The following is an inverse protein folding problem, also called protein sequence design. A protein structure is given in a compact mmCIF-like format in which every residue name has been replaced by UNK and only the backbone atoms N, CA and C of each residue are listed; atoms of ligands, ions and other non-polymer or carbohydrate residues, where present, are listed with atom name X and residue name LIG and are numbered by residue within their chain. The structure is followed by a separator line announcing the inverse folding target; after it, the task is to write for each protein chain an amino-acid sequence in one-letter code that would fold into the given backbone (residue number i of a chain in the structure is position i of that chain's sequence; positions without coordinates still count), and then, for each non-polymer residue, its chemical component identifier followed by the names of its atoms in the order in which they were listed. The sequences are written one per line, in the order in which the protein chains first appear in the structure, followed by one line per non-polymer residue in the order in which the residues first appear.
data_IF_621797152715
#
_entry.id   IF_621797152715
#
_cell.length_a   1.000
_cell.length_b   1.000
_cell.length_c   1.000
_cell.angle_alpha   90.00
_cell.angle_beta   90.00
_cell.angle_gamma   90.00
#
_symmetry.space_group_name_H-M   'P 1'
#
loop_
_entity.id
_entity.type
_entity.pdbx_description
1 polymer ?
#
# COMPACT_ATOMS: atom_id res chain seq x y z
N UNK A 1 -1.21 -33.40 3.72
CA UNK A 1 -0.15 -33.20 4.79
C UNK A 1 0.19 -32.15 5.09
N UNK A 2 -0.14 -30.95 6.04
CA UNK A 2 0.82 -29.97 6.02
C UNK A 2 2.09 -29.66 5.80
N UNK A 3 2.41 -28.79 5.12
CA UNK A 3 4.16 -29.25 4.96
C UNK A 3 5.06 -27.37 5.62
N UNK A 4 5.78 -28.54 6.43
CA UNK A 4 6.82 -28.09 7.61
C UNK A 4 7.64 -26.42 6.62
N UNK A 5 7.87 -25.50 7.50
CA UNK A 5 8.75 -24.82 7.30
C UNK A 5 9.26 -23.62 8.59
N UNK A 6 10.66 -24.34 7.83
CA UNK A 6 12.26 -23.69 9.35
C UNK A 6 11.71 -21.75 8.76
N UNK A 7 11.46 -20.87 9.62
CA UNK A 7 12.04 -19.51 9.16
C UNK A 7 13.02 -19.18 10.07
N UNK A 8 14.16 -18.87 9.57
CA UNK A 8 15.46 -18.38 10.24
C UNK A 8 15.44 -16.46 10.21
N UNK A 9 15.30 -15.96 11.11
CA UNK A 9 15.13 -14.31 10.70
C UNK A 9 14.98 -13.45 12.14
N UNK A 10 14.50 -12.33 11.66
CA UNK A 10 14.26 -11.05 12.71
C UNK A 10 13.17 -11.46 13.42
N UNK A 11 13.23 -10.76 14.46
CA UNK A 11 12.05 -10.00 15.29
C UNK A 11 12.26 -8.22 15.71
N UNK A 12 11.60 -7.41 15.64
CA UNK A 12 11.77 -6.48 15.88
C UNK A 12 10.60 -5.41 17.14
N UNK A 13 10.85 -4.93 18.10
CA UNK A 13 10.01 -4.17 18.87
C UNK A 13 9.83 -3.34 17.88
N UNK A 14 8.16 -2.78 17.30
CA UNK A 14 8.04 -1.62 16.62
C UNK A 14 7.40 -0.36 17.75
N UNK A 15 7.73 0.75 17.58
CA UNK A 15 6.91 1.81 18.82
C UNK A 15 6.82 2.39 17.76
N UNK A 16 5.50 2.91 17.26
CA UNK A 16 4.90 3.88 16.69
C UNK A 16 4.68 5.33 17.37
N UNK A 17 5.04 6.21 17.01
CA UNK A 17 4.46 7.38 17.79
C UNK A 17 3.74 8.21 16.59
N UNK A 18 3.03 8.98 16.74
CA UNK A 18 2.08 9.63 15.96
C UNK A 18 2.48 11.54 16.84
N UNK A 19 2.70 11.81 15.73
CA UNK A 19 3.39 13.78 16.11
C UNK A 19 2.63 14.45 15.16
N UNK A 20 2.64 15.80 15.43
CA UNK A 20 1.93 16.81 14.83
C UNK A 20 2.71 17.11 13.04
N UNK A 21 4.00 17.11 13.89
CA UNK A 21 5.38 17.06 12.66
C UNK A 21 6.12 16.55 13.03
N UNK A 22 7.26 16.09 12.33
CA UNK A 22 8.76 15.42 12.59
C UNK A 22 9.28 16.22 13.21
N UNK A 23 9.72 16.02 14.36
CA UNK A 23 11.20 16.47 15.04
C UNK A 23 12.19 17.22 14.36
N UNK A 24 13.16 18.17 14.71
CA UNK A 24 13.99 18.75 14.57
C UNK A 24 15.67 18.48 15.71
N UNK A 25 16.25 18.44 14.62
CA UNK A 25 17.72 18.09 16.18
C UNK A 25 17.63 19.29 17.34
N UNK A 26 17.59 18.66 18.19
CA UNK A 26 17.59 19.14 19.48
C UNK A 26 16.48 19.13 20.63
N UNK A 27 15.59 19.37 19.31
CA UNK A 27 13.87 19.55 20.44
C UNK A 27 13.58 17.90 20.44
N UNK A 28 12.66 18.61 21.71
CA UNK A 28 11.76 17.58 22.46
C UNK A 28 10.34 17.92 21.88
N UNK A 29 9.44 16.95 21.17
CA UNK A 29 8.07 17.27 20.44
C UNK A 29 7.49 16.03 21.56
N UNK A 30 6.29 16.58 21.90
CA UNK A 30 4.78 15.45 22.62
C UNK A 30 4.17 14.89 21.56
N UNK A 31 4.60 13.25 21.65
CA UNK A 31 3.32 12.67 20.40
C UNK A 31 1.82 12.86 20.70
N UNK A 32 1.21 12.63 20.37
CA UNK A 32 -0.19 12.70 20.63
C UNK A 32 -0.56 11.47 21.01
N UNK A 33 -0.12 10.59 20.64
CA UNK A 33 -0.53 9.30 21.07
C UNK A 33 1.08 8.36 20.78
N UNK A 34 1.16 6.94 21.53
CA UNK A 34 2.20 6.08 21.03
C UNK A 34 1.46 4.30 21.19
N UNK A 35 1.91 4.00 20.88
CA UNK A 35 1.61 2.05 20.21
C UNK A 35 2.83 1.16 19.86
N UNK A 36 2.54 0.00 20.74
CA UNK A 36 3.88 -0.80 20.22
C UNK A 36 3.46 -2.29 19.83
N UNK A 37 4.16 -2.53 18.77
CA UNK A 37 4.08 -3.88 18.08
C UNK A 37 5.24 -5.01 17.97
N UNK A 38 4.49 -6.24 17.74
CA UNK A 38 5.58 -7.05 16.80
C UNK A 38 6.24 -6.80 15.39
N UNK A 39 7.03 -6.58 15.17
CA UNK A 39 7.66 -6.75 13.84
C UNK A 39 8.66 -7.69 13.05
N UNK A 40 9.18 -7.00 12.47
CA UNK A 40 10.39 -7.85 11.80
C UNK A 40 10.29 -8.44 10.43
N UNK A 41 11.11 -8.82 9.26
CA UNK A 41 10.43 -9.34 8.63
C UNK A 41 10.54 -10.69 8.82
N UNK A 42 11.53 -11.43 9.37
CA UNK A 42 11.64 -13.06 9.67
C UNK A 42 10.14 -13.32 10.33
N UNK A 43 9.75 -12.39 11.44
CA UNK A 43 8.57 -12.83 12.14
C UNK A 43 7.75 -12.46 11.69
N UNK A 44 7.20 -11.87 10.34
CA UNK A 44 6.15 -11.51 9.86
C UNK A 44 5.96 -12.58 8.90
N UNK A 45 7.15 -13.06 8.30
CA UNK A 45 7.00 -14.15 7.15
C UNK A 45 6.78 -15.61 7.31
N UNK A 46 7.22 -15.71 8.78
CA UNK A 46 6.77 -16.68 9.82
C UNK A 46 5.69 -16.71 9.92
N UNK A 47 4.48 -15.58 10.96
CA UNK A 47 3.47 -15.64 10.97
C UNK A 47 2.58 -15.84 9.34
N UNK A 48 2.85 -15.87 8.13
CA UNK A 48 2.33 -15.66 7.01
C UNK A 48 2.09 -17.16 6.84
N UNK A 49 3.08 -17.59 6.91
CA UNK A 49 3.45 -19.39 6.31
C UNK A 49 2.06 -20.15 7.61
N UNK A 50 2.39 -19.97 8.92
CA UNK A 50 1.53 -20.39 9.76
C UNK A 50 -0.15 -19.91 9.18
N UNK A 51 -0.16 -18.89 8.81
CA UNK A 51 -1.18 -18.56 8.22
C UNK A 51 -1.76 -19.06 6.96
N UNK A 52 -1.09 -19.31 6.21
CA UNK A 52 -1.22 -20.43 5.24
C UNK A 52 -1.50 -21.60 5.35
N UNK A 53 -1.17 -22.07 6.77
CA UNK A 53 -1.63 -23.68 7.51
C UNK A 53 -0.49 -23.84 7.18
N UNK A 54 0.86 -23.55 7.40
CA UNK A 54 2.10 -24.64 7.34
C UNK A 54 2.30 -24.86 8.38
N UNK A 55 3.11 -26.11 9.16
CA UNK A 55 4.00 -26.30 10.25
C UNK A 55 5.25 -25.48 10.20
N UNK A 56 5.35 -24.14 11.23
CA UNK A 56 6.59 -23.42 11.32
C UNK A 56 6.95 -23.58 12.64
N UNK A 57 8.40 -23.93 12.11
CA UNK A 57 9.47 -23.47 13.24
C UNK A 57 10.31 -21.93 13.01
N UNK A 58 9.97 -21.03 14.28
CA UNK A 58 10.60 -19.62 13.49
C UNK A 58 11.79 -20.19 14.78
N UNK A 59 13.31 -19.92 13.88
CA UNK A 59 14.48 -19.31 14.39
C UNK A 59 14.66 -17.44 14.69
N UNK A 60 14.89 -17.15 15.77
CA UNK A 60 15.34 -15.89 15.81
C UNK A 60 16.06 -15.66 17.38
N UNK A 61 17.03 -14.38 16.73
CA UNK A 61 17.88 -13.73 18.06
C UNK A 61 17.29 -12.46 18.27
N UNK A 62 17.05 -12.61 19.99
CA UNK A 62 16.65 -11.43 20.63
C UNK A 62 17.78 -10.95 21.91
N UNK A 63 17.76 -10.34 22.90
CA UNK A 63 18.18 -9.34 23.88
C UNK A 63 17.70 -9.97 24.70
N UNK A 64 18.86 -9.89 25.71
CA UNK A 64 18.21 -9.98 27.53
C UNK A 64 17.51 -9.34 28.14
N UNK A 65 16.45 -7.98 27.39
CA UNK A 65 16.05 -6.74 27.63
C UNK A 65 14.66 -6.75 27.92
N UNK A 66 13.56 -5.59 28.12
CA UNK A 66 11.98 -5.66 28.32
C UNK A 66 11.46 -6.03 27.13
N UNK A 67 12.05 -5.85 25.42
CA UNK A 67 11.72 -5.75 24.18
C UNK A 67 12.00 -7.32 23.97
N UNK A 68 12.65 -8.15 24.20
CA UNK A 68 12.95 -9.39 24.11
C UNK A 68 12.31 -10.16 25.10
N UNK A 69 11.96 -9.30 26.44
CA UNK A 69 10.38 -10.42 27.16
C UNK A 69 9.38 -10.35 26.56
N UNK A 70 8.99 -9.24 25.83
CA UNK A 70 7.41 -8.71 24.84
C UNK A 70 8.17 -9.98 23.96
N UNK A 71 9.07 -10.21 22.89
CA UNK A 71 8.90 -10.94 21.95
C UNK A 71 8.75 -12.74 22.21
N UNK A 72 9.69 -13.06 23.55
CA UNK A 72 9.15 -14.02 23.88
C UNK A 72 7.88 -14.54 24.14
N UNK A 73 6.96 -13.16 24.38
CA UNK A 73 5.80 -13.65 25.10
C UNK A 73 4.79 -13.80 24.02
N UNK A 74 5.37 -12.71 22.70
CA UNK A 74 4.63 -13.02 21.91
C UNK A 74 4.19 -13.70 20.70
N UNK A 75 6.02 -14.27 20.62
CA UNK A 75 5.98 -15.01 19.83
C UNK A 75 5.25 -16.74 20.08
N UNK A 76 5.71 -16.89 21.72
CA UNK A 76 4.87 -17.97 22.36
C UNK A 76 3.15 -18.23 22.12
N UNK A 77 2.75 -17.12 21.75
CA UNK A 77 1.15 -16.74 21.51
C UNK A 77 1.06 -17.00 20.20
N UNK A 78 1.86 -17.01 19.05
CA UNK A 78 1.24 -16.92 17.67
C UNK A 78 0.85 -17.95 17.25
N UNK A 79 1.49 -19.36 17.90
CA UNK A 79 1.17 -20.32 17.94
C UNK A 79 1.82 -21.04 16.57
N UNK A 80 3.32 -20.61 16.54
CA UNK A 80 4.29 -21.69 16.21
C UNK A 80 4.21 -23.52 16.37
N UNK A 81 4.68 -24.13 15.72
CA UNK A 81 4.55 -25.21 16.35
C UNK A 81 6.14 -25.50 16.82
N UNK A 82 6.92 -24.69 16.82
CA UNK A 82 8.54 -24.60 17.36
C UNK A 82 9.10 -23.33 17.37
N UNK A 83 9.69 -22.65 18.92
CA UNK A 83 10.28 -21.35 18.78
C UNK A 83 11.46 -21.82 19.20
N UNK A 84 12.48 -21.56 18.30
CA UNK A 84 14.09 -20.99 19.24
C UNK A 84 14.63 -19.75 19.20
N UNK A 85 14.95 -19.46 20.39
CA UNK A 85 15.31 -17.83 20.36
C UNK A 85 16.64 -18.06 20.70
N UNK A 86 17.56 -17.23 20.18
CA UNK A 86 19.31 -17.34 20.81
C UNK A 86 19.05 -16.12 21.46
N UNK A 87 19.64 -15.60 22.78
CA UNK A 87 19.33 -14.81 23.13
C UNK A 87 20.60 -14.00 23.12
N UNK A 88 20.82 -13.00 23.44
CA UNK A 88 21.99 -12.12 23.46
C UNK A 88 22.43 -11.67 24.80
N UNK A 89 23.24 -11.18 25.78
CA UNK A 89 23.27 -10.68 26.78
C UNK A 89 23.23 -9.52 26.90
N UNK A 90 24.38 -9.23 25.50
CA UNK A 90 24.95 -7.44 25.53
C UNK A 90 24.42 -6.59 24.18
N UNK A 91 23.60 -7.50 23.44
CA UNK A 91 22.88 -6.81 22.43
C UNK A 91 21.39 -6.77 22.49
N UNK A 92 20.71 -5.76 22.27
CA UNK A 92 19.45 -5.88 22.56
C UNK A 92 18.53 -6.36 21.32
N UNK A 93 17.58 -6.19 21.84
CA UNK A 93 16.30 -6.91 20.79
C UNK A 93 16.52 -5.81 19.81
N UNK A 94 15.83 -5.99 18.36
CA UNK A 94 16.11 -5.21 17.20
C UNK A 94 14.67 -4.38 17.58
N UNK A 95 14.70 -3.11 17.53
CA UNK A 95 13.08 -2.38 17.59
C UNK A 95 13.35 -1.42 15.84
N UNK A 96 12.20 -0.51 15.71
CA UNK A 96 11.90 0.22 14.86
C UNK A 96 11.40 1.43 16.04
N UNK A 97 11.87 2.62 15.56
CA UNK A 97 11.25 3.64 16.19
C UNK A 97 10.19 4.12 14.70
N UNK A 98 8.98 4.53 14.65
CA UNK A 98 8.22 5.07 13.69
C UNK A 98 7.42 6.06 14.22
N UNK A 99 7.65 7.43 13.95
CA UNK A 99 6.88 8.60 13.81
C UNK A 99 5.89 8.37 12.40
N UNK A 100 5.12 8.83 12.97
CA UNK A 100 3.61 9.08 11.92
C UNK A 100 3.12 10.68 12.23
N UNK A 101 3.79 11.33 11.04
CA UNK A 101 3.65 12.65 11.22
C UNK A 101 2.10 12.97 10.63
N UNK A 102 1.84 14.87 11.07
CA UNK A 102 0.66 14.70 10.55
C UNK A 102 0.44 14.41 9.22
N UNK A 103 -0.55 13.85 8.81
CA UNK A 103 -1.22 13.69 7.52
C UNK A 103 -2.04 14.78 7.06
N UNK A 104 -2.48 15.91 8.53
CA UNK A 104 -3.28 16.76 8.58
C UNK A 104 -3.57 17.79 6.94
N UNK A 105 -2.46 17.54 6.33
CA UNK A 105 -2.04 18.55 4.92
C UNK A 105 -2.23 17.36 3.65
N UNK A 106 -2.19 16.39 3.68
CA UNK A 106 -2.22 15.74 2.52
C UNK A 106 -3.50 15.63 2.08
N UNK A 107 -3.63 15.88 0.71
CA UNK A 107 -5.35 15.21 0.04
C UNK A 107 -5.24 13.68 -0.07
N UNK A 108 -4.11 13.38 -0.48
CA UNK A 108 -4.44 11.50 -0.87
C UNK A 108 -3.07 11.21 0.23
N UNK A 109 -3.45 9.86 0.68
CA UNK A 109 -2.54 9.09 1.44
C UNK A 109 -2.47 7.98 1.02
N UNK A 110 -1.12 7.50 0.44
CA UNK A 110 -1.05 6.37 0.09
C UNK A 110 -0.18 5.50 0.26
N UNK A 111 -0.53 4.12 0.75
CA UNK A 111 0.13 3.16 1.46
C UNK A 111 -0.06 1.75 1.02
N UNK A 112 1.27 1.12 1.32
CA UNK A 112 1.48 -0.44 0.31
C UNK A 112 1.54 -1.19 1.54
N UNK A 113 1.48 -2.85 1.94
CA UNK A 113 2.19 -3.64 2.71
C UNK A 113 3.48 -3.97 2.93
N UNK A 114 4.03 -3.25 2.77
CA UNK A 114 5.44 -3.76 3.12
C UNK A 114 6.19 -2.64 4.26
N UNK A 115 5.31 -2.28 4.90
CA UNK A 115 6.01 -1.88 5.94
C UNK A 115 4.96 -2.55 7.41
N UNK A 116 5.26 -2.74 8.92
CA UNK A 116 4.71 -2.96 9.65
C UNK A 116 2.92 -2.69 9.71
N UNK A 117 1.51 -3.65 9.51
CA UNK A 117 0.98 -3.39 9.86
C UNK A 117 0.12 -2.38 10.65
N UNK A 118 0.33 -2.49 11.96
CA UNK A 118 0.14 -1.53 13.18
C UNK A 118 0.48 0.31 12.33
N UNK A 119 1.50 0.12 12.10
CA UNK A 119 1.71 1.48 11.79
C UNK A 119 1.37 1.66 10.69
N UNK A 120 1.11 0.64 9.00
CA UNK A 120 0.07 1.14 8.41
C UNK A 120 -1.36 1.12 8.53
N UNK A 121 -1.54 1.37 9.56
CA UNK A 121 -3.35 1.02 10.54
C UNK A 121 -3.33 2.90 11.29
N UNK A 122 -2.12 2.87 11.58
CA UNK A 122 -2.05 4.48 11.96
C UNK A 122 -1.83 5.48 11.47
N UNK A 123 -1.23 5.06 9.86
CA UNK A 123 -1.56 5.83 8.82
C UNK A 123 -2.44 6.10 8.23
N UNK A 124 -3.39 5.63 7.95
CA UNK A 124 -4.88 4.99 7.55
C UNK A 124 -5.84 5.69 8.49
N UNK A 125 -5.84 5.95 9.38
CA UNK A 125 -6.68 6.45 10.42
C UNK A 125 -6.36 7.79 10.92
N UNK A 126 -5.00 8.38 10.59
CA UNK A 126 -4.58 9.76 10.17
C UNK A 126 -5.07 9.97 9.16
N UNK A 127 -5.03 9.50 8.18
CA UNK A 127 -5.46 10.09 6.89
C UNK A 127 -6.75 10.22 7.00
N UNK A 128 -7.99 9.56 7.74
CA UNK A 128 -9.45 9.64 7.46
C UNK A 128 -9.84 10.64 8.58
N UNK A 129 -8.95 10.80 9.36
CA UNK A 129 -9.07 12.09 10.66
C UNK A 129 -8.81 13.38 9.70
N UNK A 130 -7.82 13.53 9.26
CA UNK A 130 -7.49 14.79 8.17
C UNK A 130 -8.59 14.50 6.67
N UNK A 131 -9.53 13.65 6.44
CA UNK A 131 -10.23 13.96 5.41
C UNK A 131 -9.96 13.88 3.98
N UNK A 132 -8.06 12.96 4.07
CA UNK A 132 -7.62 12.37 3.28
C UNK A 132 -8.26 11.56 2.36
N UNK A 133 -7.91 11.17 0.88
CA UNK A 133 -8.71 10.38 0.53
C UNK A 133 -7.10 8.89 0.68
N UNK A 134 -7.81 7.91 1.25
CA UNK A 134 -7.03 6.56 1.40
C UNK A 134 -7.19 5.67 0.36
N UNK A 135 -5.27 5.76 -0.39
CA UNK A 135 -5.19 4.56 -1.03
C UNK A 135 -4.71 3.30 -0.38
N UNK A 136 -4.83 2.41 -0.75
CA UNK A 136 -3.90 0.72 -0.37
C UNK A 136 -3.81 0.28 -1.39
N UNK A 137 -2.50 -0.10 -1.67
CA UNK A 137 -2.14 -0.81 -2.52
C UNK A 137 -1.70 -1.99 -2.05
N UNK A 138 -2.23 -3.18 -2.06
CA UNK A 138 -2.03 -4.75 -1.13
C UNK A 138 -0.91 -5.04 -1.29
N UNK A 139 0.10 -4.84 -1.52
CA UNK A 139 1.54 -5.33 -2.25
C UNK A 139 2.48 -5.20 -1.09
N UNK A 140 3.37 -6.12 -1.10
CA UNK A 140 3.00 -7.66 -1.49
C UNK A 140 2.06 -8.11 -0.51
N UNK A 141 1.14 -8.96 -0.88
CA UNK A 141 0.40 -9.62 0.07
C UNK A 141 0.30 -9.77 0.97
N UNK A 142 -0.49 -9.08 2.48
CA UNK A 142 -0.31 -9.89 3.64
C UNK A 142 -1.54 -9.92 4.24
N UNK A 143 -2.36 -10.88 4.89
CA UNK A 143 -3.35 -10.66 5.42
C UNK A 143 -3.68 -9.73 6.56
N UNK A 144 -4.78 -8.96 6.33
CA UNK A 144 -5.38 -7.67 6.62
C UNK A 144 -6.99 -7.88 6.81
N UNK A 145 -7.01 -7.16 8.49
CA UNK A 145 -8.29 -7.02 8.91
C UNK A 145 -9.52 -6.41 8.26
N UNK A 146 -10.44 -6.61 8.02
CA UNK A 146 -11.76 -6.07 7.13
C UNK A 146 -12.03 -4.98 7.94
N UNK A 147 -11.92 -4.92 9.45
CA UNK A 147 -11.80 -3.38 9.87
C UNK A 147 -10.90 -2.26 8.88
N UNK A 148 -10.05 -2.38 8.73
CA UNK A 148 -8.93 -1.90 8.01
C UNK A 148 -9.30 -1.56 6.66
N UNK A 149 -9.60 -2.15 5.76
CA UNK A 149 -10.61 -2.24 4.51
C UNK A 149 -11.24 -1.13 4.46
N UNK A 150 -12.00 -1.57 5.21
CA UNK A 150 -13.50 -0.68 5.51
C UNK A 150 -12.62 0.67 5.51
N UNK A 151 -12.09 1.24 6.14
CA UNK A 151 -11.61 2.53 6.18
C UNK A 151 -10.70 3.07 4.88
N UNK A 152 -10.00 2.28 3.82
CA UNK A 152 -9.80 2.58 2.71
C UNK A 152 -10.85 2.99 1.65
N UNK A 153 -10.41 4.31 1.01
CA UNK A 153 -11.57 4.49 -0.14
C UNK A 153 -11.36 4.29 -1.45
N UNK A 154 -9.82 3.59 -1.59
CA UNK A 154 -9.64 3.53 -3.15
C UNK A 154 -8.47 1.85 -2.71
N UNK A 155 -8.97 0.87 -3.04
CA UNK A 155 -8.03 -0.70 -2.96
C UNK A 155 -7.53 -0.87 -4.73
N UNK A 156 -5.94 -1.19 -4.58
CA UNK A 156 -5.45 -0.69 -6.25
C UNK A 156 -4.38 -2.84 -6.18
N UNK A 157 -5.39 -3.46 -5.79
CA UNK A 157 -4.50 -4.78 -6.05
C UNK A 157 -4.23 -4.88 -7.49
N UNK A 158 -2.98 -5.88 -8.10
CA UNK A 158 -2.68 -6.41 -9.17
C UNK A 158 -3.68 -7.91 -9.03
N UNK A 159 -3.73 -8.73 -10.03
CA UNK A 159 -4.04 -9.77 -10.56
C UNK A 159 -3.60 -10.89 -9.44
N UNK A 160 -2.34 -10.99 -9.10
CA UNK A 160 -1.73 -12.02 -8.10
C UNK A 160 -2.63 -11.73 -6.51
N UNK A 161 -2.63 -10.26 -6.27
CA UNK A 161 -2.80 -9.74 -4.96
C UNK A 161 -4.53 -9.70 -4.74
N UNK A 162 -5.34 -9.43 -5.94
CA UNK A 162 -6.63 -9.73 -5.83
C UNK A 162 -6.96 -11.50 -5.45
N UNK A 163 -6.35 -12.37 -6.29
CA UNK A 163 -6.83 -13.86 -6.13
C UNK A 163 -6.06 -14.23 -4.72
N UNK A 164 -4.47 -13.69 -4.31
CA UNK A 164 -5.01 -14.28 -2.50
C UNK A 164 -5.70 -13.48 -1.94
N UNK A 165 -6.19 -12.56 -2.12
CA UNK A 165 -7.30 -11.81 -1.16
C UNK A 165 -8.44 -12.41 -1.29
N UNK A 166 -9.02 -12.93 -2.77
CA UNK A 166 -10.31 -13.92 -2.95
C UNK A 166 -10.42 -15.02 -2.65
N UNK A 167 -9.22 -15.52 -2.67
CA UNK A 167 -8.91 -17.12 -3.15
C UNK A 167 -9.54 -17.30 -3.97
N UNK A 168 -9.57 -16.60 -5.86
CA UNK A 168 -10.06 -16.87 -6.91
C UNK A 168 -8.55 -16.84 -7.90
N UNK A 169 -8.44 -16.92 -8.86
CA UNK A 169 -7.90 -17.13 -9.99
C UNK A 169 -8.27 -15.81 -10.70
N UNK A 170 -7.42 -14.56 -11.45
CA UNK A 170 -7.31 -13.23 -11.94
C UNK A 170 -6.61 -13.37 -13.04
N UNK A 171 -7.49 -14.03 -13.93
CA UNK A 171 -6.40 -13.80 -15.66
C UNK A 171 -7.50 -13.06 -16.85
N UNK A 172 -8.86 -11.84 -16.40
CA UNK A 172 -9.08 -11.80 -17.21
C UNK A 172 -9.91 -10.36 -16.82
N UNK A 173 -10.53 -9.57 -17.43
CA UNK A 173 -11.61 -8.43 -17.04
C UNK A 173 -13.15 -9.07 -16.37
N UNK A 174 -13.28 -10.14 -16.72
CA UNK A 174 -14.75 -11.31 -16.02
C UNK A 174 -14.01 -11.89 -14.53
N UNK A 175 -13.14 -12.39 -14.80
CA UNK A 175 -12.25 -12.73 -13.23
C UNK A 175 -12.07 -11.92 -12.23
N UNK A 176 -11.50 -10.59 -12.70
CA UNK A 176 -11.23 -9.32 -12.31
C UNK A 176 -12.88 -8.74 -11.54
N UNK A 177 -13.95 -8.71 -12.08
CA UNK A 177 -14.76 -8.53 -11.93
C UNK A 177 -15.67 -9.17 -11.11
N UNK A 178 -15.52 -10.68 -10.88
CA UNK A 178 -16.18 -11.21 -9.95
C UNK A 178 -15.09 -11.08 -8.08
N UNK A 179 -13.65 -10.88 -8.81
CA UNK A 179 -12.78 -10.61 -7.37
C UNK A 179 -12.97 -9.63 -6.59
N UNK A 180 -13.32 -8.11 -7.22
CA UNK A 180 -13.96 -6.69 -7.24
C UNK A 180 -15.16 -7.36 -6.40
N UNK A 181 -16.39 -8.07 -6.92
CA UNK A 181 -17.24 -8.11 -5.81
C UNK A 181 -17.24 -8.90 -4.71
N UNK A 182 -16.42 -10.01 -4.43
CA UNK A 182 -15.87 -10.67 -3.55
C UNK A 182 -14.89 -9.78 -1.95
N UNK A 183 -13.97 -8.66 -2.49
CA UNK A 183 -13.28 -7.46 -2.05
C UNK A 183 -14.98 -6.61 -1.79
N UNK A 184 -15.37 -5.89 -2.35
CA UNK A 184 -16.30 -5.25 -1.66
C UNK A 184 -17.21 -5.44 -0.68
N UNK A 185 -17.34 -7.20 -0.23
CA UNK A 185 -18.21 -7.60 0.86
C UNK A 185 -17.29 -7.93 1.83
N UNK A 186 -15.98 -7.77 1.50
CA UNK A 186 -14.87 -7.79 2.62
C UNK A 186 -14.78 -6.19 2.86
N UNK A 187 -15.51 -5.18 2.61
CA UNK A 187 -15.62 -3.97 3.13
C UNK A 187 -14.95 -2.88 1.77
N UNK A 188 -14.56 -3.51 1.19
CA UNK A 188 -13.67 -1.90 0.33
C UNK A 188 -15.06 -1.42 -0.47
N UNK A 189 -14.44 -0.15 -0.83
CA UNK A 189 -15.44 0.91 -1.13
C UNK A 189 -15.20 0.70 -2.62
N UNK A 190 -13.93 1.00 -3.33
CA UNK A 190 -13.91 1.76 -4.61
C UNK A 190 -12.75 0.64 -4.77
N UNK A 191 -12.80 -0.18 -6.12
CA UNK A 191 -11.55 -1.25 -6.43
C UNK A 191 -10.48 -1.14 -7.77
N UNK A 192 -9.70 -1.05 -7.91
CA UNK A 192 -8.87 -1.03 -9.18
C UNK A 192 -8.14 -2.63 -9.30
N UNK A 193 -8.52 -3.19 -9.77
CA UNK A 193 -7.83 -4.58 -10.29
C UNK A 193 -6.60 -3.88 -11.58
N UNK A 194 -5.56 -4.20 -11.22
CA UNK A 194 -4.34 -4.02 -12.37
C UNK A 194 -4.41 -5.20 -12.93
N UNK A 195 -4.28 -5.79 -14.27
CA UNK A 195 -4.03 -6.96 -15.32
C UNK A 195 -3.13 -6.91 -16.61
N UNK A 196 -1.93 -6.07 -16.10
CA UNK A 196 -0.76 -5.50 -16.76
C UNK A 196 -1.31 -5.02 -18.31
N UNK A 197 -0.60 -6.06 -19.24
CA UNK A 197 -1.10 -5.59 -20.79
C UNK A 197 -2.53 -5.51 -21.14
N UNK A 198 -3.67 -6.41 -20.26
CA UNK A 198 -5.11 -6.62 -20.54
C UNK A 198 -5.51 -5.12 -19.83
N UNK A 199 -4.95 -4.40 -19.01
CA UNK A 199 -5.31 -2.83 -18.36
C UNK A 199 -5.91 -3.07 -17.20
N UNK A 200 -6.51 -2.63 -17.01
CA UNK A 200 -7.35 -2.73 -15.30
C UNK A 200 -8.97 -2.80 -15.38
N UNK A 201 -9.49 -2.87 -14.70
CA UNK A 201 -10.71 -2.98 -13.68
C UNK A 201 -10.98 -2.07 -12.90
N UNK A 202 -11.93 -0.98 -12.90
CA UNK A 202 -12.10 -0.14 -11.89
C UNK A 202 -13.74 -0.56 -11.77
N UNK A 203 -13.84 -0.81 -10.10
CA UNK A 203 -15.15 -0.94 -10.04
C UNK A 203 -15.46 -0.28 -8.28
N UNK A 204 -16.46 0.56 -8.93
CA UNK A 204 -16.86 1.81 -7.93
C UNK A 204 -18.69 1.72 -8.01
N UNK A 205 -19.72 1.60 -7.22
CA UNK A 205 -20.69 1.70 -6.62
C UNK A 205 -21.89 1.03 -7.58
N UNK A 206 -21.02 0.02 -7.52
CA UNK A 206 -22.11 -1.09 -8.29
C UNK A 206 -21.72 -1.17 -9.77
N UNK A 207 -20.60 -0.23 -10.00
CA UNK A 207 -20.18 -0.28 -11.84
C UNK A 207 -19.08 -0.82 -12.04
N UNK A 208 -18.89 -1.34 -13.19
CA UNK A 208 -17.63 -2.33 -13.80
C UNK A 208 -16.79 -1.70 -14.47
N UNK A 209 -16.23 -0.59 -14.54
CA UNK A 209 -16.08 -0.25 -15.87
C UNK A 209 -14.09 -0.75 -16.62
N UNK A 210 -13.68 -1.14 -17.47
CA UNK A 210 -12.83 -1.64 -18.27
C UNK A 210 -12.04 -0.49 -18.44
N UNK A 211 -10.70 -0.58 -18.16
CA UNK A 211 -9.30 0.67 -18.07
C UNK A 211 -8.44 -0.30 -19.47
N UNK A 212 -8.20 0.64 -20.75
CA UNK A 212 -7.31 0.00 -21.27
C UNK A 212 -6.07 0.30 -21.32
N UNK A 213 -5.00 -0.60 -21.35
CA UNK A 213 -3.81 -0.23 -21.48
C UNK A 213 -3.19 0.66 -22.45
N UNK A 214 -2.70 1.26 -22.20
CA UNK A 214 -1.63 1.86 -23.58
C UNK A 214 -0.36 0.42 -23.81
N UNK A 215 -0.51 0.61 -25.29
CA UNK A 215 0.27 -0.18 -26.42
C UNK A 215 1.46 -0.04 -25.39
N UNK A 216 2.38 -1.15 -25.28
CA UNK A 216 3.89 -0.99 -24.76
C UNK A 216 4.30 -2.54 -24.99
N UNK A 217 5.60 -2.64 -24.85
CA UNK A 217 6.55 -3.82 -25.17
C UNK A 217 6.89 -3.44 -23.83
N UNK A 218 6.68 -4.36 -22.80
CA UNK A 218 7.02 -4.70 -21.80
C UNK A 218 8.95 -5.23 -21.62
N UNK A 219 9.82 -4.83 -21.28
CA UNK A 219 11.20 -5.29 -20.77
C UNK A 219 11.32 -5.54 -19.80
N UNK A 220 10.88 -4.91 -18.77
CA UNK A 220 11.10 -5.32 -17.10
C UNK A 220 10.05 -4.41 -16.75
N UNK A 221 8.61 -5.13 -15.88
CA UNK A 221 7.64 -4.61 -15.18
C UNK A 221 7.65 -4.18 -13.92
N UNK A 222 8.91 -4.52 -13.14
CA UNK A 222 9.24 -4.05 -11.88
C UNK A 222 9.24 -2.52 -11.71
N UNK A 223 8.17 -2.05 -10.62
CA UNK A 223 7.68 -0.50 -10.67
C UNK A 223 6.76 -0.36 -11.26
N UNK A 224 5.95 -1.21 -12.26
CA UNK A 224 5.13 -0.63 -12.72
C UNK A 224 3.38 -0.23 -12.05
N UNK A 225 3.51 -1.52 -11.14
CA UNK A 225 2.08 -1.20 -10.37
C UNK A 225 2.73 0.35 -9.21
N UNK A 226 3.62 0.58 -8.81
CA UNK A 226 3.91 1.58 -8.14
C UNK A 226 4.30 2.85 -8.82
N UNK A 227 4.54 2.69 -10.42
CA UNK A 227 4.08 3.97 -11.01
C UNK A 227 2.72 4.16 -11.37
N UNK A 228 2.17 2.99 -11.12
CA UNK A 228 0.65 3.56 -11.54
C UNK A 228 0.08 3.96 -10.24
N UNK A 229 0.22 3.48 -9.05
CA UNK A 229 0.00 4.40 -8.02
C UNK A 229 0.17 5.65 -7.61
N UNK A 230 1.86 5.72 -8.07
CA UNK A 230 1.98 7.04 -7.72
C UNK A 230 1.58 8.02 -8.67
N UNK A 231 1.07 7.89 -9.85
CA UNK A 231 0.33 9.02 -10.85
C UNK A 231 -0.87 8.68 -10.55
N UNK A 232 -1.47 7.69 -10.17
CA UNK A 232 -2.91 8.31 -9.70
C UNK A 232 -3.27 8.71 -8.52
N UNK A 233 -2.03 8.81 -7.69
CA UNK A 233 -2.59 9.44 -6.25
C UNK A 233 -1.93 11.20 -6.92
N UNK A 234 -1.20 11.55 -7.39
CA UNK A 234 -0.94 12.69 -7.56
C UNK A 234 -2.04 13.34 -8.45
N UNK A 235 -2.25 12.14 -9.23
CA UNK A 235 -3.88 12.77 -10.45
C UNK A 235 -4.78 12.96 -9.97
N UNK A 236 -5.55 12.47 -8.31
CA UNK A 236 -6.06 12.32 -7.46
C UNK A 236 -6.16 13.77 -6.84
N UNK A 237 -5.01 13.90 -6.13
CA UNK A 237 -4.53 15.25 -5.07
C UNK A 237 -4.69 16.35 -5.91
N UNK A 238 -4.51 16.29 -7.20
CA UNK A 238 -4.25 17.82 -7.97
C UNK A 238 -5.84 18.22 -8.45
N UNK A 239 -6.65 17.72 -7.17
CA UNK A 239 -8.08 18.35 -7.59
C UNK A 239 -8.87 17.58 -8.81
N UNK A 240 -8.76 16.79 -10.07
CA UNK A 240 -9.13 16.52 -11.25
C UNK A 240 -10.59 15.72 -10.92
N UNK A 241 -10.90 16.19 -9.84
CA UNK A 241 -12.74 15.57 -10.20
C UNK A 241 -13.04 16.33 -11.64
N UNK A 242 -13.06 15.13 -12.36
CA UNK A 242 -13.17 15.51 -13.93
C UNK A 242 -14.33 16.53 -13.80
N UNK A 243 -13.97 17.67 -14.79
CA UNK A 243 -14.79 18.42 -15.33
C UNK A 243 -14.86 18.25 -16.89
N UNK A 244 -16.44 18.23 -17.14
CA UNK A 244 -16.59 17.91 -18.61
C UNK A 244 -16.01 19.24 -19.31
N UNK A 245 -15.49 18.98 -20.44
CA UNK A 245 -14.78 20.29 -20.94
C UNK A 245 -16.01 20.81 -21.93
N UNK A 246 -16.77 21.99 -21.16
CA UNK A 246 -17.84 22.85 -22.26
C UNK A 246 -16.81 22.71 -23.60
N UNK A 247 -17.76 22.66 -24.34
CA UNK A 247 -17.28 23.02 -26.22
C UNK A 247 -17.03 24.43 -26.48
N UNK A 248 -15.79 24.42 -27.17
CA UNK A 248 -15.37 25.51 -27.28
C UNK A 248 -16.40 26.48 -28.21
N UNK A 249 -17.58 27.02 -28.24
CA UNK A 249 -18.37 28.09 -28.31
C UNK A 249 -19.21 28.99 -27.43
N UNK A 250 -19.60 29.16 -26.41
CA UNK A 250 -19.91 31.07 -26.23
C UNK A 250 -20.29 31.05 -24.52
N UNK A 251 -20.32 32.00 -23.88
CA UNK A 251 -20.98 32.18 -22.30
C UNK A 251 -21.76 31.93 -21.77
N UNK A 252 -21.89 31.21 -20.45
CA UNK A 252 -22.83 30.86 -19.60
C UNK A 252 -23.85 32.22 -19.17
N UNK A 253 -24.38 32.29 -18.55
CA UNK A 253 -25.18 31.87 -17.22
C UNK A 253 -27.19 31.60 -17.31
N UNK A 254 -27.87 31.42 -16.04
CA UNK A 254 -27.34 30.64 -14.84
C UNK A 254 -29.01 29.67 -14.78
N UNK A 255 -28.76 28.80 -13.63
CA UNK A 255 -30.02 27.97 -12.88
C UNK A 255 -29.72 26.58 -13.09
N UNK A 256 -30.25 25.74 -11.81
CA UNK A 256 -31.02 24.49 -11.88
C UNK A 256 -30.45 23.41 -11.90
N UNK A 257 -30.33 22.55 -11.15
CA UNK A 257 -29.84 21.25 -10.19
C UNK A 257 -30.25 19.83 -11.74
N UNK A 258 -29.21 18.86 -11.07
CA UNK A 258 -29.81 17.78 -10.67
C UNK A 258 -28.62 16.60 -10.79
N UNK A 259 -28.57 15.52 -10.03
CA UNK A 259 -27.64 14.42 -10.24
C UNK A 259 -27.37 13.46 -11.34
N UNK A 260 -26.16 13.55 -11.83
CA UNK A 260 -26.02 11.67 -12.11
C UNK A 260 -24.40 11.86 -12.48
N UNK A 261 -24.20 10.22 -11.85
CA UNK A 261 -22.62 9.84 -11.64
C UNK A 261 -21.76 10.26 -12.70
N UNK A 262 -20.76 10.54 -12.61
CA UNK A 262 -19.57 10.34 -13.65
C UNK A 262 -19.28 9.08 -14.02
N UNK A 263 -18.53 8.77 -14.92
CA UNK A 263 -17.96 7.74 -15.55
C UNK A 263 -16.60 7.98 -15.87
N UNK A 264 -15.47 6.62 -15.44
CA UNK A 264 -14.15 7.01 -16.06
C UNK A 264 -13.73 6.97 -17.80
N UNK A 265 -13.54 8.09 -18.38
CA UNK A 265 -13.22 7.73 -19.72
C UNK A 265 -11.78 8.71 -19.77
N UNK A 266 -10.40 7.64 -20.35
CA UNK A 266 -9.40 8.03 -20.34
C UNK A 266 -8.68 8.05 -21.83
N UNK A 267 -10.00 8.44 -22.88
CA UNK A 267 -9.68 8.82 -24.31
C UNK A 267 -9.43 10.36 -24.44
N UNK A 268 -8.42 10.54 -25.16
CA UNK A 268 -8.42 11.93 -25.72
C UNK A 268 -7.59 13.12 -25.58
N UNK A 269 -6.43 13.44 -26.75
CA UNK A 269 -5.58 14.06 -26.34
C UNK A 269 -5.35 15.36 -27.75
N UNK A 270 -5.59 16.01 -28.48
CA UNK A 270 -4.93 16.42 -29.41
C UNK A 270 -4.82 17.84 -28.72
N UNK A 271 -3.62 18.34 -29.50
CA UNK A 271 -3.40 19.69 -28.86
C UNK A 271 -3.83 21.03 -30.30
N UNK A 272 -4.17 21.97 -29.68
CA UNK A 272 -3.78 23.21 -29.83
C UNK A 272 -3.29 23.97 -28.91
N UNK A 273 -2.20 24.54 -30.01
CA UNK A 273 -0.75 25.38 -28.90
C UNK A 273 0.24 25.23 -28.68
N UNK A 274 1.27 24.53 -29.50
CA UNK A 274 2.30 25.76 -29.64
C UNK A 274 3.58 25.46 -28.36
N UNK A 275 3.49 24.36 -27.55
CA UNK A 275 4.75 24.84 -26.41
C UNK A 275 5.06 22.81 -26.11
N UNK A 276 5.93 22.39 -27.18
CA UNK A 276 6.66 21.30 -26.69
C UNK A 276 7.00 21.09 -25.13
N UNK A 277 6.61 20.29 -24.35
CA UNK A 277 6.72 19.23 -23.46
C UNK A 277 7.02 18.34 -23.86
N UNK A 278 7.85 16.81 -23.45
CA UNK A 278 7.93 15.68 -24.26
C UNK A 278 6.69 14.82 -23.40
N UNK A 279 5.94 13.67 -24.02
CA UNK A 279 5.40 13.16 -23.35
C UNK A 279 6.29 11.99 -22.77
N UNK A 280 6.06 12.12 -21.44
CA UNK A 280 6.47 10.93 -20.35
C UNK A 280 6.09 9.58 -20.13
N UNK A 281 6.52 9.08 -21.34
CA UNK A 281 7.10 7.75 -21.56
C UNK A 281 8.37 7.61 -21.65
N UNK A 282 9.09 6.04 -20.51
CA UNK A 282 10.11 5.70 -21.12
C UNK A 282 11.41 5.92 -21.93
N UNK A 283 12.44 6.40 -21.48
CA UNK A 283 13.26 6.57 -22.05
C UNK A 283 14.61 6.36 -21.46
N UNK A 284 14.41 5.27 -20.44
CA UNK A 284 15.47 5.19 -19.90
C UNK A 284 17.20 4.64 -20.38
N UNK A 285 17.75 5.71 -20.71
CA UNK A 285 19.21 5.76 -21.24
C UNK A 285 19.70 5.94 -19.58
N UNK A 286 20.35 4.93 -19.52
CA UNK A 286 21.87 5.37 -17.94
C UNK A 286 22.88 5.76 -19.10
N UNK A 287 23.22 6.68 -18.26
CA UNK A 287 24.00 7.05 -17.51
C UNK A 287 23.81 8.03 -16.32
N UNK A 288 22.95 8.16 -15.53
CA UNK A 288 22.87 8.98 -14.25
C UNK A 288 22.87 8.62 -12.61
N UNK A 289 22.46 7.10 -13.03
CA UNK A 289 22.52 6.39 -11.07
C UNK A 289 23.43 5.33 -11.09
N UNK A 290 24.37 5.54 -11.31
CA UNK A 290 25.48 4.56 -10.99
C UNK A 290 26.93 5.35 -10.75
N UNK A 291 26.76 6.44 -9.49
CA UNK A 291 28.24 7.09 -9.09
C UNK A 291 27.85 7.35 -7.64
N UNK A 292 26.36 7.00 -6.58
CA UNK A 292 26.20 7.79 -5.27
C UNK A 292 25.73 6.25 -4.42
N UNK A 293 25.72 4.98 -4.99
CA UNK A 293 25.30 4.08 -3.59
C UNK A 293 26.55 3.39 -3.98
N UNK A 294 27.50 3.86 -3.53
CA UNK A 294 29.22 3.29 -2.83
C UNK A 294 29.85 4.32 -1.79
N UNK A 295 28.94 4.87 -1.05
CA UNK A 295 29.05 5.80 -0.14
C UNK A 295 28.66 5.60 1.69
N UNK A 296 27.28 4.75 1.15
CA UNK A 296 26.68 4.17 2.76
C UNK A 296 26.89 2.68 3.17
N UNK A 297 28.16 2.40 3.05
CA UNK A 297 28.52 0.98 3.01
C UNK A 297 30.09 1.10 3.70
N UNK A 298 29.76 2.41 4.47
CA UNK A 298 31.77 2.06 5.45
C UNK A 298 31.11 2.30 6.63
#
# INVERSE_FOLDING_TARGET
MSGKVCVFGSFNFDMVARVDRFPVPGESLVACGSMTSAGGKGANQATAALKAGANVHYIGKIGNDTFGHFARRHLKGVGFNAVTLLVAEEIPTGNALIYVAAIGCADVVLVQLENNLSAIEQVIDAGKQAGALVILNPAPWQPVEHAVLSKVDLLTPNATEAGLMTGRWVDSLTAAAEAADVLHAQGARNVIITLGASGALLSEHGVKSPIPCFPSHPRDTTGAGDAFNGALAARLACGNRYRPQPDSRRPMPPSVSKSKAPHLYLSTWRHRNGFSVPPLIMKWHKPYCIKNIKRIAQ
#
